data_IF_800997297676
#
_entry.id   IF_800997297676
#
_cell.length_a   1.000
_cell.length_b   1.000
_cell.length_c   1.000
_cell.angle_alpha   90.00
_cell.angle_beta   90.00
_cell.angle_gamma   90.00
#
_symmetry.space_group_name_H-M   'P 1'
#
loop_
_entity.id
_entity.type
_entity.pdbx_description
1 polymer ?
#
# COMPACT_ATOMS: atom_id res chain seq x y z
N UNK A 1 -31.80 -23.02 42.38
CA UNK A 1 -31.58 -21.80 43.32
C UNK A 1 -31.30 -20.75 42.95
N UNK A 2 -32.32 -19.37 42.90
CA UNK A 2 -31.48 -17.90 43.13
C UNK A 2 -30.30 -17.60 42.13
N UNK A 3 -30.64 -16.71 41.38
CA UNK A 3 -30.53 -15.20 41.32
C UNK A 3 -31.03 -14.61 40.12
N UNK A 4 -31.42 -13.25 40.33
CA UNK A 4 -32.91 -13.05 39.25
C UNK A 4 -31.41 -11.45 39.21
N UNK A 5 -31.10 -10.73 37.94
CA UNK A 5 -29.84 -10.24 37.70
C UNK A 5 -30.82 -9.12 36.09
N UNK A 6 -31.52 -8.25 36.42
CA UNK A 6 -31.65 -7.03 35.25
C UNK A 6 -31.44 -7.20 33.83
N UNK A 7 -32.67 -6.51 33.81
CA UNK A 7 -32.72 -5.83 32.53
C UNK A 7 -31.74 -4.83 32.43
N UNK A 8 -31.31 -4.69 31.48
CA UNK A 8 -30.46 -3.08 31.15
C UNK A 8 -30.48 -3.01 29.75
N UNK A 9 -30.95 -1.55 29.34
CA UNK A 9 -31.46 -0.91 28.07
C UNK A 9 -30.43 -1.16 26.90
N UNK A 10 -30.73 -0.76 25.51
CA UNK A 10 -30.03 -0.50 24.59
C UNK A 10 -29.25 1.05 24.79
N UNK A 11 -28.03 1.52 25.18
CA UNK A 11 -27.44 2.54 24.99
C UNK A 11 -27.04 2.69 24.04
N UNK A 12 -27.96 3.60 22.96
CA UNK A 12 -27.77 4.33 21.57
C UNK A 12 -26.41 5.25 21.57
N UNK A 13 -25.39 5.12 21.49
CA UNK A 13 -24.15 6.25 20.71
C UNK A 13 -25.21 7.31 19.41
N UNK A 14 -25.61 8.04 20.18
CA UNK A 14 -25.48 9.41 19.09
C UNK A 14 -24.33 10.47 19.57
N UNK A 15 -23.33 10.75 18.39
CA UNK A 15 -22.50 11.95 18.09
C UNK A 15 -23.06 12.79 18.03
N UNK A 16 -23.10 13.90 18.54
CA UNK A 16 -23.42 14.79 17.94
C UNK A 16 -22.21 16.21 18.24
N UNK A 17 -21.36 16.78 17.18
CA UNK A 17 -20.62 17.36 17.02
C UNK A 17 -21.60 18.97 18.08
N UNK A 18 -20.01 19.48 18.56
CA UNK A 18 -20.61 20.86 19.42
C UNK A 18 -19.59 21.79 19.53
N UNK A 19 -19.11 22.41 18.82
CA UNK A 19 -17.94 23.35 18.45
C UNK A 19 -18.58 24.55 18.90
N UNK A 20 -18.71 25.19 19.80
CA UNK A 20 -19.26 26.59 20.61
C UNK A 20 -17.69 27.28 20.22
N UNK A 21 -17.82 28.67 19.61
CA UNK A 21 -16.94 29.71 19.34
C UNK A 21 -17.01 30.27 20.32
N UNK A 22 -15.64 29.85 20.67
CA UNK A 22 -14.81 31.51 21.69
C UNK A 22 -15.43 32.91 21.70
N UNK A 23 -16.01 33.43 22.11
CA UNK A 23 -16.09 34.77 22.12
C UNK A 23 -15.52 35.22 23.17
N UNK A 24 -14.02 36.50 22.79
CA UNK A 24 -13.63 37.58 23.74
C UNK A 24 -14.42 37.16 25.26
N UNK A 25 -13.34 37.45 25.97
CA UNK A 25 -13.76 37.90 27.56
C UNK A 25 -13.06 38.97 27.56
N UNK A 26 -13.94 40.15 27.62
CA UNK A 26 -13.83 41.45 28.42
C UNK A 26 -12.82 41.05 29.55
N UNK A 27 -12.17 42.01 30.51
CA UNK A 27 -11.53 42.15 31.64
C UNK A 27 -12.76 42.67 31.97
N UNK A 28 -13.47 42.69 33.60
CA UNK A 28 -14.19 43.83 33.68
C UNK A 28 -13.25 44.62 34.85
N UNK A 29 -13.36 46.18 34.55
CA UNK A 29 -12.91 46.60 35.48
C UNK A 29 -13.04 46.22 37.11
N UNK A 30 -12.13 46.55 37.75
CA UNK A 30 -12.24 46.88 39.23
C UNK A 30 -13.04 48.09 39.41
N UNK A 31 -14.38 47.98 39.97
CA UNK A 31 -15.12 48.87 40.49
C UNK A 31 -15.19 48.39 42.49
N UNK A 32 -14.84 49.48 43.08
CA UNK A 32 -15.00 49.14 44.38
C UNK A 32 -16.34 49.02 44.49
N UNK A 33 -16.69 47.81 44.93
CA UNK A 33 -17.96 47.58 45.71
C UNK A 33 -17.86 47.57 47.18
N UNK A 34 -18.87 48.22 47.66
CA UNK A 34 -18.87 48.52 48.75
C UNK A 34 -18.68 47.50 49.88
N UNK A 35 -17.14 47.67 50.72
CA UNK A 35 -16.77 46.98 51.98
C UNK A 35 -18.21 46.50 52.79
N UNK A 36 -18.91 45.65 52.60
CA UNK A 36 -19.29 45.11 53.39
C UNK A 36 -19.43 45.62 54.89
N UNK A 37 -20.62 45.90 56.00
CA UNK A 37 -20.15 46.38 57.60
C UNK A 37 -19.83 45.28 58.02
N UNK A 38 -19.58 43.98 57.72
CA UNK A 38 -19.20 42.83 58.54
C UNK A 38 -17.40 42.98 58.20
N UNK A 39 -17.26 43.06 56.74
CA UNK A 39 -15.52 43.23 56.66
C UNK A 39 -15.20 44.82 56.80
N UNK A 40 -15.95 45.78 56.76
CA UNK A 40 -15.22 47.08 57.72
C UNK A 40 -14.99 46.91 59.12
N UNK A 41 -15.91 46.07 60.12
CA UNK A 41 -15.96 45.54 61.82
C UNK A 41 -14.66 44.21 61.62
N UNK A 42 -14.46 43.57 60.38
CA UNK A 42 -13.49 42.68 60.02
C UNK A 42 -11.99 43.23 60.59
N UNK A 43 -12.19 44.38 59.27
CA UNK A 43 -10.95 45.06 59.37
C UNK A 43 -10.89 46.30 60.55
N UNK A 44 -11.99 46.65 60.98
CA UNK A 44 -11.52 47.22 62.42
C UNK A 44 -11.15 46.38 63.19
N UNK A 45 -11.77 44.91 63.49
CA UNK A 45 -11.50 43.87 64.36
C UNK A 45 -9.73 43.80 64.21
N UNK A 46 -9.31 43.61 63.45
CA UNK A 46 -7.97 42.93 62.49
C UNK A 46 -7.21 44.31 62.88
N UNK A 47 -7.40 45.84 62.46
CA UNK A 47 -6.60 47.26 63.01
C UNK A 47 -6.76 47.29 64.78
N UNK A 48 -7.53 46.84 64.94
CA UNK A 48 -7.78 47.07 66.90
C UNK A 48 -6.84 45.92 66.87
N UNK A 49 -7.00 44.66 66.95
CA UNK A 49 -5.60 43.69 67.08
C UNK A 49 -4.18 43.98 66.44
N UNK A 50 -4.29 44.70 65.43
CA UNK A 50 -2.84 44.51 65.13
C UNK A 50 -2.25 46.00 66.02
N UNK A 51 -3.22 47.13 66.09
CA UNK A 51 -2.55 47.95 67.56
C UNK A 51 -2.92 47.60 68.60
N UNK A 52 -3.81 46.59 69.07
CA UNK A 52 -3.38 46.13 70.44
C UNK A 52 -1.99 45.37 70.88
N UNK A 53 -1.93 44.65 69.32
CA UNK A 53 -0.67 43.64 68.73
C UNK A 53 0.48 44.05 69.00
N UNK A 54 0.59 45.24 68.83
CA UNK A 54 1.99 46.38 67.88
C UNK A 54 2.63 47.07 69.52
N UNK A 55 1.67 47.28 70.58
CA UNK A 55 2.02 47.27 71.86
C UNK A 55 3.23 46.60 72.85
N UNK A 56 2.29 45.14 72.46
CA UNK A 56 3.39 44.12 73.35
C UNK A 56 3.96 43.51 72.26
N UNK A 57 4.03 43.94 71.03
CA UNK A 57 5.10 42.86 70.08
C UNK A 57 6.26 44.34 70.08
N UNK A 58 6.17 45.76 70.24
CA UNK A 58 7.17 47.04 70.07
C UNK A 58 7.75 46.42 71.53
N UNK A 59 6.95 46.07 72.72
CA UNK A 59 7.68 46.34 74.20
C UNK A 59 9.00 44.80 74.29
N UNK A 60 8.19 43.96 73.46
CA UNK A 60 8.89 42.88 73.51
C UNK A 60 10.25 42.40 72.44
N UNK A 61 10.13 43.77 71.48
CA UNK A 61 11.01 44.21 70.79
C UNK A 61 12.38 45.26 71.69
N UNK A 62 12.20 45.67 72.50
CA UNK A 62 12.49 46.57 73.04
C UNK A 62 13.56 45.74 74.17
N UNK A 63 12.86 44.61 74.99
CA UNK A 63 13.44 44.07 76.10
C UNK A 63 14.55 43.12 75.70
N UNK A 64 14.26 42.49 74.73
CA UNK A 64 15.54 41.48 74.21
C UNK A 64 15.94 41.87 72.65
N UNK A 65 17.16 42.33 72.50
CA UNK A 65 17.85 42.74 71.16
C UNK A 65 18.09 41.73 70.24
N UNK A 66 18.37 40.20 70.81
CA UNK A 66 18.07 39.19 69.86
C UNK A 66 17.12 38.80 69.54
N UNK A 67 16.18 38.89 70.30
CA UNK A 67 14.59 38.82 69.69
C UNK A 67 14.25 39.72 68.48
N UNK A 68 14.71 40.65 68.83
CA UNK A 68 14.85 41.66 67.73
C UNK A 68 15.50 41.28 66.60
N UNK A 69 16.80 41.06 66.19
CA UNK A 69 17.49 40.48 65.32
C UNK A 69 16.73 39.00 64.34
N UNK A 70 16.09 38.33 65.17
CA UNK A 70 15.42 36.86 64.62
C UNK A 70 14.25 38.05 64.52
N UNK A 71 13.38 38.25 64.72
CA UNK A 71 11.98 39.23 64.24
C UNK A 71 12.36 40.11 63.23
N UNK A 72 13.33 40.89 62.79
CA UNK A 72 14.16 41.44 61.72
C UNK A 72 14.30 40.62 60.25
N UNK A 73 14.34 39.41 60.75
CA UNK A 73 15.40 38.43 59.60
C UNK A 73 13.80 37.81 59.50
N UNK A 74 13.11 38.00 60.00
CA UNK A 74 11.99 36.89 59.57
C UNK A 74 10.96 38.00 59.53
N UNK A 75 10.73 39.27 59.21
CA UNK A 75 9.70 40.32 58.61
C UNK A 75 10.62 40.84 57.56
N UNK A 76 11.27 40.88 57.41
CA UNK A 76 12.57 41.10 56.07
C UNK A 76 13.28 40.33 55.31
N UNK A 77 13.38 39.17 55.55
CA UNK A 77 14.26 38.06 55.13
C UNK A 77 15.80 38.89 54.85
N UNK A 78 16.65 37.69 54.90
CA UNK A 78 18.09 38.24 54.25
C UNK A 78 18.30 39.13 53.49
N UNK A 79 18.92 40.59 53.97
CA UNK A 79 18.84 41.96 52.68
C UNK A 79 18.94 41.17 50.69
N UNK A 80 19.63 40.05 50.85
CA UNK A 80 20.31 39.84 49.46
C UNK A 80 18.73 39.34 48.77
N UNK A 81 18.01 38.55 49.60
CA UNK A 81 16.94 37.91 48.99
C UNK A 81 16.03 39.59 48.28
N UNK A 82 16.26 40.12 49.49
CA UNK A 82 15.25 41.48 49.70
C UNK A 82 15.71 42.05 47.87
N UNK A 83 17.08 42.39 47.70
CA UNK A 83 17.32 42.81 46.61
C UNK A 83 16.91 41.89 45.26
N UNK A 84 16.91 40.95 45.26
CA UNK A 84 16.63 39.83 44.29
C UNK A 84 15.21 39.95 44.06
N UNK A 85 14.31 40.01 45.36
CA UNK A 85 12.65 40.67 45.08
C UNK A 85 12.32 41.49 44.35
N UNK A 86 13.20 42.67 44.75
CA UNK A 86 12.87 43.98 44.51
C UNK A 86 12.79 44.18 43.31
N UNK A 87 14.45 43.57 42.90
CA UNK A 87 14.74 43.22 41.32
C UNK A 87 14.09 42.56 40.37
N UNK A 88 13.20 41.70 41.04
CA UNK A 88 12.28 40.47 40.39
C UNK A 88 10.74 41.32 40.25
N UNK A 89 10.49 42.12 41.15
CA UNK A 89 9.04 42.62 41.21
C UNK A 89 9.52 44.21 40.36
N UNK A 90 10.44 45.18 39.85
CA UNK A 90 10.72 45.79 39.43
C UNK A 90 10.60 45.46 38.04
N UNK A 91 11.32 44.41 37.96
CA UNK A 91 11.26 43.55 35.78
C UNK A 91 9.86 43.52 36.01
N UNK A 92 8.98 42.49 36.86
CA UNK A 92 7.47 42.22 36.64
C UNK A 92 6.59 43.81 36.50
N UNK A 93 7.37 44.91 36.92
CA UNK A 93 5.88 45.84 36.62
C UNK A 93 6.72 46.73 35.57
N UNK A 94 7.75 46.53 34.78
CA UNK A 94 8.34 46.48 33.49
C UNK A 94 7.04 46.97 32.41
N UNK A 95 6.54 48.32 31.63
CA UNK A 95 5.40 48.09 31.13
C UNK A 95 5.52 47.53 29.80
N UNK A 96 6.68 47.49 29.34
CA UNK A 96 7.19 46.16 28.10
C UNK A 96 6.63 45.21 28.09
N UNK A 97 6.68 44.30 29.34
CA UNK A 97 6.61 43.38 29.54
C UNK A 97 5.03 42.60 29.70
N UNK A 98 4.10 44.02 30.09
CA UNK A 98 2.59 44.24 30.12
C UNK A 98 2.20 44.28 28.65
N UNK A 99 2.44 44.47 27.89
CA UNK A 99 2.03 44.98 26.12
C UNK A 99 2.43 44.06 25.41
N UNK A 100 3.82 43.65 25.52
CA UNK A 100 3.97 43.35 24.26
C UNK A 100 4.36 41.49 24.65
N UNK A 101 3.94 40.79 24.29
CA UNK A 101 4.11 38.90 24.11
C UNK A 101 5.20 38.64 23.94
N UNK A 102 5.62 39.19 22.46
CA UNK A 102 7.41 38.62 22.39
C UNK A 102 8.30 39.04 23.58
N UNK A 103 8.59 40.10 24.27
CA UNK A 103 9.19 40.67 25.00
C UNK A 103 8.60 39.71 26.49
N UNK A 104 7.60 39.64 26.61
CA UNK A 104 7.39 38.65 27.82
C UNK A 104 7.98 36.99 27.33
N UNK A 105 7.57 36.70 26.50
CA UNK A 105 7.81 34.83 25.93
C UNK A 105 9.45 35.10 25.99
N UNK A 106 10.11 36.41 25.74
CA UNK A 106 11.98 36.12 25.95
C UNK A 106 12.06 35.76 27.17
N UNK A 107 11.35 37.23 28.38
CA UNK A 107 11.52 37.10 29.63
C UNK A 107 11.60 36.05 30.06
N UNK A 108 10.47 35.20 29.59
CA UNK A 108 10.14 33.66 30.52
C UNK A 108 11.42 32.59 29.74
N UNK A 109 11.83 32.95 28.68
CA UNK A 109 12.31 31.52 28.00
C UNK A 109 13.25 31.84 28.63
N UNK A 110 14.38 30.23 28.61
CA UNK A 110 15.54 30.23 29.53
C UNK A 110 16.59 30.90 28.94
N UNK A 111 17.60 31.87 29.38
CA UNK A 111 18.75 32.19 28.66
C UNK A 111 19.58 31.10 28.17
N UNK A 112 20.07 31.74 26.89
CA UNK A 112 21.14 30.80 26.16
C UNK A 112 22.12 30.32 26.56
N UNK A 113 22.00 28.88 26.95
CA UNK A 113 23.67 28.25 27.49
C UNK A 113 24.60 27.86 26.42
N UNK A 114 24.46 28.51 25.46
CA UNK A 114 25.43 28.03 23.96
C UNK A 114 25.42 26.88 23.23
N UNK A 115 24.36 25.99 23.87
CA UNK A 115 23.92 24.30 23.26
C UNK A 115 22.85 24.87 23.00
N UNK A 116 22.39 24.22 21.73
CA UNK A 116 21.09 24.13 21.58
C UNK A 116 20.27 22.95 21.86
N UNK A 117 18.79 22.84 21.99
CA UNK A 117 18.43 21.53 22.34
C UNK A 117 17.68 20.98 21.76
N UNK A 118 17.39 20.07 21.13
CA UNK A 118 16.43 19.33 20.29
C UNK A 118 15.30 19.58 20.25
N UNK A 119 14.66 19.89 21.27
CA UNK A 119 13.22 20.22 20.81
C UNK A 119 13.35 21.98 20.10
N UNK A 120 14.03 22.63 20.14
CA UNK A 120 14.52 24.01 19.90
C UNK A 120 15.19 24.39 18.15
N UNK A 121 15.40 22.83 18.27
CA UNK A 121 16.25 22.44 17.11
C UNK A 121 15.04 21.92 15.68
N UNK A 122 14.31 21.05 16.34
CA UNK A 122 13.17 20.41 15.75
C UNK A 122 12.37 21.38 15.94
N UNK A 123 11.88 22.26 16.43
CA UNK A 123 11.08 23.97 16.17
C UNK A 123 11.35 24.49 14.99
N UNK A 124 12.83 24.86 15.05
CA UNK A 124 13.11 26.07 13.83
C UNK A 124 13.06 24.92 12.73
N UNK A 125 13.59 23.92 12.20
CA UNK A 125 13.27 23.00 11.43
C UNK A 125 11.69 22.59 10.38
N UNK A 126 10.98 23.04 11.59
CA UNK A 126 9.21 23.18 11.54
C UNK A 126 8.96 24.33 10.86
N UNK A 127 9.30 25.58 11.82
CA UNK A 127 9.08 27.02 11.41
C UNK A 127 9.80 27.04 9.61
N UNK A 128 10.83 26.72 9.68
CA UNK A 128 11.74 26.92 8.56
C UNK A 128 11.08 26.38 7.38
N UNK A 129 10.23 25.11 7.79
CA UNK A 129 9.59 23.77 6.53
C UNK A 129 8.32 24.87 5.86
N UNK A 130 7.68 25.39 7.11
CA UNK A 130 6.29 26.24 6.77
C UNK A 130 6.49 27.65 5.83
N UNK A 131 5.89 27.81 4.52
CA UNK A 131 6.40 28.55 3.80
C UNK A 131 5.43 30.10 4.81
N UNK A 132 6.35 31.08 4.78
CA UNK A 132 6.57 31.97 5.55
C UNK A 132 4.80 33.14 5.04
N UNK A 133 3.68 33.31 5.63
CA UNK A 133 2.54 33.72 5.47
C UNK A 133 2.66 35.15 4.36
N UNK A 134 2.50 35.04 3.08
CA UNK A 134 2.37 36.06 2.39
C UNK A 134 1.70 37.08 2.89
N UNK A 135 2.36 37.97 3.99
CA UNK A 135 1.86 39.38 4.80
C UNK A 135 1.80 40.01 3.53
N UNK A 136 0.74 40.05 2.52
CA UNK A 136 0.43 41.42 1.47
C UNK A 136 -0.08 42.32 2.42
N UNK A 137 0.24 43.40 2.99
CA UNK A 137 -0.48 44.08 3.88
C UNK A 137 -1.54 44.64 3.00
N UNK A 138 -2.48 44.24 2.06
CA UNK A 138 -3.16 44.68 1.41
C UNK A 138 -4.26 43.65 1.79
N UNK A 139 -3.86 42.36 1.77
CA UNK A 139 -4.73 41.68 2.07
C UNK A 139 -5.55 41.28 3.52
N UNK A 140 -5.22 41.87 3.82
CA UNK A 140 -5.62 42.11 5.78
C UNK A 140 -7.26 42.61 5.81
N UNK A 141 -7.36 43.36 4.62
CA UNK A 141 -8.47 44.37 4.24
C UNK A 141 -9.38 44.00 3.40
N UNK A 142 -9.05 42.62 2.64
CA UNK A 142 -10.03 42.48 1.52
C UNK A 142 -10.94 41.43 2.39
N UNK A 143 -12.15 41.61 2.53
CA UNK A 143 -13.34 40.61 3.00
C UNK A 143 -13.19 39.47 1.84
N UNK A 144 -12.36 38.11 2.42
CA UNK A 144 -12.82 36.99 1.62
C UNK A 144 -14.05 37.01 0.81
N UNK A 145 -14.19 36.88 -0.21
CA UNK A 145 -15.35 37.07 -1.02
C UNK A 145 -15.99 35.90 -0.75
N UNK A 146 -17.05 35.47 -0.20
CA UNK A 146 -17.75 34.33 -0.28
C UNK A 146 -18.19 33.55 -1.45
N UNK A 147 -17.19 32.10 -1.80
CA UNK A 147 -16.96 31.86 -3.34
C UNK A 147 -18.48 31.31 -3.37
N UNK A 148 -18.93 31.31 -4.34
CA UNK A 148 -20.21 31.39 -4.71
C UNK A 148 -19.95 29.34 -4.96
N UNK A 149 -21.63 28.54 -5.07
CA UNK A 149 -21.66 27.23 -4.98
C UNK A 149 -21.48 27.05 -5.77
N UNK A 150 -21.39 27.21 -7.48
CA UNK A 150 -21.22 27.46 -8.87
C UNK A 150 -19.15 27.69 -8.98
N UNK A 151 -18.81 28.69 -8.35
CA UNK A 151 -16.98 29.32 -8.20
C UNK A 151 -16.62 27.48 -6.94
N UNK A 152 -17.52 27.30 -6.45
CA UNK A 152 -16.86 25.89 -5.91
C UNK A 152 -16.62 25.04 -6.77
N UNK A 153 -17.92 24.72 -7.20
CA UNK A 153 -17.78 23.72 -8.24
C UNK A 153 -17.07 23.51 -9.48
N UNK A 154 -16.72 24.89 -9.85
CA UNK A 154 -16.02 25.00 -11.22
C UNK A 154 -14.58 24.50 -10.28
N UNK A 155 -14.11 25.33 -9.57
CA UNK A 155 -12.85 25.28 -8.90
C UNK A 155 -12.27 23.58 -8.14
N UNK A 156 -13.55 22.86 -7.82
CA UNK A 156 -13.67 21.37 -7.50
C UNK A 156 -12.92 20.83 -9.16
N UNK A 157 -13.97 21.15 -10.31
CA UNK A 157 -13.73 20.38 -11.28
C UNK A 157 -12.53 21.17 -11.87
N UNK A 158 -11.86 22.23 -12.37
CA UNK A 158 -10.68 22.45 -12.46
C UNK A 158 -9.52 22.14 -11.55
N UNK A 159 -9.57 22.02 -10.27
CA UNK A 159 -8.52 21.26 -9.27
C UNK A 159 -8.32 19.63 -9.99
N UNK A 160 -10.13 19.08 -10.23
CA UNK A 160 -9.86 17.24 -10.74
C UNK A 160 -9.24 17.83 -11.90
N UNK A 161 -9.03 18.41 -13.53
CA UNK A 161 -8.53 18.62 -14.19
C UNK A 161 -7.40 19.03 -14.24
N UNK A 162 -6.50 19.80 -13.40
CA UNK A 162 -5.09 19.73 -12.77
C UNK A 162 -4.72 18.56 -12.10
N UNK A 163 -5.41 18.14 -11.41
CA UNK A 163 -4.36 16.35 -10.68
C UNK A 163 -4.76 15.68 -12.07
N UNK A 164 -6.32 15.35 -13.14
CA UNK A 164 -5.65 15.00 -14.33
C UNK A 164 -4.43 15.04 -15.13
N UNK A 165 -4.42 16.15 -15.43
CA UNK A 165 -3.39 16.70 -16.45
C UNK A 165 -2.04 17.20 -15.71
N UNK A 166 -1.69 17.17 -14.30
CA UNK A 166 -0.32 17.45 -13.98
C UNK A 166 0.23 15.93 -13.14
N UNK A 167 -0.41 14.94 -13.35
CA UNK A 167 -0.13 13.61 -12.75
C UNK A 167 0.56 12.91 -13.38
N UNK A 168 1.84 12.43 -12.99
CA UNK A 168 2.64 11.15 -13.14
C UNK A 168 2.05 10.42 -14.27
N UNK A 169 2.86 9.83 -14.79
CA UNK A 169 2.51 8.54 -15.50
C UNK A 169 2.40 7.21 -14.54
N UNK A 170 3.17 7.33 -13.63
CA UNK A 170 3.21 6.16 -12.63
C UNK A 170 2.38 6.69 -11.50
N UNK A 171 2.00 7.61 -11.30
CA UNK A 171 1.33 7.78 -10.44
C UNK A 171 -0.34 7.80 -11.01
N UNK A 172 -0.57 7.67 -11.97
CA UNK A 172 -1.80 7.23 -13.11
C UNK A 172 -2.17 5.74 -12.66
N UNK A 173 -1.32 4.95 -12.88
CA UNK A 173 -1.38 3.51 -12.62
C UNK A 173 -1.67 3.44 -11.53
N UNK A 174 -1.11 3.51 -10.39
CA UNK A 174 -1.57 3.78 -8.92
C UNK A 174 -2.80 4.22 -8.30
N UNK A 175 -3.35 5.05 -9.10
CA UNK A 175 -4.24 5.48 -8.72
C UNK A 175 -5.48 4.68 -9.48
N UNK A 176 -5.66 4.09 -10.74
CA UNK A 176 -6.20 3.27 -11.30
C UNK A 176 -6.56 1.74 -11.04
N UNK A 177 -4.77 1.42 -10.32
CA UNK A 177 -4.66 0.24 -9.06
C UNK A 177 -5.76 0.03 -8.00
N UNK A 178 -5.74 1.41 -7.28
CA UNK A 178 -6.39 1.91 -5.72
C UNK A 178 -8.21 1.84 -6.15
N UNK A 179 -8.44 2.47 -7.12
CA UNK A 179 -9.80 2.57 -8.01
C UNK A 179 -10.41 0.85 -8.15
N UNK A 180 -9.59 0.17 -8.49
CA UNK A 180 -10.14 -1.00 -8.85
C UNK A 180 -9.62 -2.18 -7.84
N UNK A 181 -9.06 -1.71 -6.55
CA UNK A 181 -8.76 -2.25 -5.26
C UNK A 181 -9.84 -2.05 -4.66
N UNK A 182 -10.68 -1.08 -4.66
CA UNK A 182 -11.46 -0.39 -4.14
C UNK A 182 -12.89 -0.87 -3.90
N UNK A 183 -12.85 -1.03 -6.15
CA UNK A 183 -14.45 -1.87 -6.14
C UNK A 183 -14.05 -3.31 -5.77
N UNK A 184 -13.15 -4.03 -5.89
CA UNK A 184 -12.98 -5.33 -5.18
C UNK A 184 -13.44 -5.32 -4.07
N UNK A 185 -12.76 -4.53 -3.36
CA UNK A 185 -13.18 -4.88 -1.83
C UNK A 185 -14.85 -4.05 -1.34
N UNK A 186 -15.15 -3.19 -2.23
CA UNK A 186 -16.57 -2.42 -1.47
C UNK A 186 -17.45 -3.82 -2.52
N UNK A 187 -16.75 -4.30 -3.37
CA UNK A 187 -17.82 -5.06 -4.20
C UNK A 187 -18.84 -4.36 -5.18
N UNK A 188 -19.66 -4.80 -6.19
CA UNK A 188 -20.59 -4.30 -6.73
C UNK A 188 -21.99 -3.68 -5.89
N UNK A 189 -22.29 -4.41 -4.63
CA UNK A 189 -23.46 -4.06 -3.93
C UNK A 189 -23.53 -2.17 -3.20
N UNK A 190 -22.26 -2.28 -3.61
CA UNK A 190 -22.16 -0.59 -3.16
C UNK A 190 -22.89 0.60 -4.08
N UNK A 191 -23.12 -0.15 -5.44
CA UNK A 191 -23.73 0.91 -6.69
C UNK A 191 -25.10 0.12 -6.82
N UNK A 192 -25.12 -0.47 -6.83
CA UNK A 192 -26.73 -1.32 -6.29
C UNK A 192 -28.04 -0.75 -5.60
N UNK A 193 -27.78 0.25 -4.91
CA UNK A 193 -28.53 0.33 -4.08
C UNK A 193 -29.83 1.12 -4.38
N UNK A 194 -29.96 1.19 -5.51
CA UNK A 194 -30.87 1.81 -6.04
C UNK A 194 -32.57 0.30 -7.29
N UNK A 195 -31.75 -0.60 -7.22
CA UNK A 195 -32.78 -1.83 -8.14
C UNK A 195 -34.14 -1.85 -7.43
N UNK A 196 -34.94 -1.01 -6.93
CA UNK A 196 -36.14 -1.00 -6.21
C UNK A 196 -37.25 -1.48 -7.15
N UNK A 197 -37.07 -1.10 -8.48
CA UNK A 197 -38.00 -0.96 -9.65
C UNK A 197 -38.13 -2.47 -10.48
N UNK A 198 -37.17 -2.92 -10.79
CA UNK A 198 -37.10 -4.21 -11.26
C UNK A 198 -37.74 -5.55 -10.47
N UNK A 199 -37.41 -5.54 -9.21
CA UNK A 199 -38.39 -6.42 -8.10
C UNK A 199 -39.71 -6.48 -8.13
N UNK A 200 -40.01 -4.91 -8.41
CA UNK A 200 -41.72 -4.77 -8.71
C UNK A 200 -42.36 -5.83 -9.92
N UNK A 201 -41.73 -5.74 -10.83
CA UNK A 201 -41.91 -6.24 -12.16
C UNK A 201 -41.65 -7.86 -12.19
N UNK A 202 -40.55 -8.23 -11.71
CA UNK A 202 -40.85 -9.13 -11.57
C UNK A 202 -41.75 -10.33 -10.14
N UNK A 203 -42.41 -9.19 -8.82
CA UNK A 203 -43.33 -9.71 -8.47
C UNK A 203 -44.69 -10.11 -9.43
N UNK A 204 -45.08 -8.51 -9.71
CA UNK A 204 -46.01 -8.67 -10.60
C UNK A 204 -46.21 -9.77 -11.92
N UNK A 205 -45.09 -9.97 -12.54
CA UNK A 205 -44.95 -11.44 -13.34
C UNK A 205 -45.14 -12.48 -12.47
N UNK A 206 -44.10 -12.68 -11.55
CA UNK A 206 -44.66 -14.27 -10.45
C UNK A 206 -46.02 -14.13 -10.30
N UNK A 207 -46.24 -13.10 -10.03
CA UNK A 207 -48.04 -13.17 -9.40
C UNK A 207 -48.79 -13.85 -10.42
N UNK A 208 -48.74 -13.47 -11.51
CA UNK A 208 -49.92 -13.33 -12.89
C UNK A 208 -49.36 -14.91 -13.00
N UNK A 209 -47.68 -15.39 -13.49
CA UNK A 209 -47.55 -16.83 -14.06
C UNK A 209 -48.09 -17.76 -12.80
N UNK A 210 -48.18 -17.78 -11.47
CA UNK A 210 -48.79 -18.38 -10.28
C UNK A 210 -50.14 -18.52 -10.61
N UNK A 211 -50.65 -17.66 -11.22
CA UNK A 211 -51.99 -17.71 -11.07
C UNK A 211 -53.00 -18.43 -12.04
N UNK A 212 -51.85 -18.94 -12.97
CA UNK A 212 -52.11 -19.38 -14.35
C UNK A 212 -51.16 -20.72 -14.60
N UNK A 213 -50.25 -21.00 -13.66
CA UNK A 213 -49.65 -22.43 -13.53
C UNK A 213 -50.34 -23.85 -12.54
N UNK A 214 -50.32 -25.19 -13.09
CA UNK A 214 -51.00 -25.65 -12.44
C UNK A 214 -49.81 -26.05 -11.76
N UNK A 215 -50.20 -25.90 -10.13
CA UNK A 215 -48.75 -26.34 -9.42
C UNK A 215 -48.42 -28.04 -9.40
N UNK A 216 -49.04 -28.85 -9.21
CA UNK A 216 -49.07 -30.43 -9.54
C UNK A 216 -48.09 -30.50 -10.48
N UNK A 217 -48.34 -30.12 -12.01
CA UNK A 217 -47.73 -30.35 -13.04
C UNK A 217 -46.46 -29.58 -13.81
N UNK A 218 -46.68 -28.25 -13.07
CA UNK A 218 -46.05 -26.88 -13.25
C UNK A 218 -46.24 -26.75 -14.76
N UNK A 219 -47.16 -27.33 -15.77
CA UNK A 219 -47.38 -26.93 -16.64
C UNK A 219 -48.59 -25.66 -16.76
N UNK A 220 -48.49 -24.90 -17.45
CA UNK A 220 -49.89 -24.15 -18.02
C UNK A 220 -50.82 -24.70 -18.02
N UNK A 221 -52.04 -24.46 -17.82
CA UNK A 221 -53.21 -24.76 -18.21
C UNK A 221 -54.00 -24.06 -20.11
N UNK A 222 -52.89 -24.67 -20.88
CA UNK A 222 -53.41 -24.22 -22.21
C UNK A 222 -53.26 -24.86 -23.12
N UNK A 223 -54.38 -25.37 -24.10
CA UNK A 223 -54.39 -26.61 -25.33
C UNK A 223 -53.23 -26.19 -26.13
N UNK A 224 -52.20 -25.00 -26.37
CA UNK A 224 -51.12 -24.53 -27.14
C UNK A 224 -49.90 -24.74 -27.07
N UNK A 225 -49.81 -25.82 -25.34
CA UNK A 225 -48.76 -26.31 -24.63
C UNK A 225 -47.89 -27.72 -25.21
N UNK A 226 -48.82 -28.43 -25.93
CA UNK A 226 -48.69 -29.47 -26.44
C UNK A 226 -48.15 -29.41 -27.81
N UNK A 227 -47.85 -28.27 -28.77
CA UNK A 227 -47.30 -28.01 -29.66
C UNK A 227 -46.17 -26.64 -29.26
N UNK A 228 -45.67 -26.57 -28.02
CA UNK A 228 -44.55 -25.62 -27.60
C UNK A 228 -43.65 -26.87 -28.15
N UNK A 229 -42.42 -26.12 -29.13
CA UNK A 229 -41.19 -26.61 -29.32
C UNK A 229 -40.35 -26.42 -28.16
N UNK A 230 -39.96 -27.38 -28.06
CA UNK A 230 -38.37 -27.96 -27.23
C UNK A 230 -38.53 -29.07 -26.47
N UNK A 231 -37.32 -29.21 -26.08
CA UNK A 231 -37.40 -30.96 -24.94
C UNK A 231 -37.71 -30.15 -23.47
N UNK A 232 -38.44 -30.66 -22.84
CA UNK A 232 -38.46 -30.70 -21.68
C UNK A 232 -36.79 -30.18 -20.50
N UNK A 233 -36.74 -28.99 -19.71
CA UNK A 233 -35.53 -29.29 -18.96
C UNK A 233 -34.93 -30.01 -18.18
N UNK A 234 -33.88 -30.15 -17.99
CA UNK A 234 -33.83 -31.47 -16.69
C UNK A 234 -34.20 -31.17 -15.89
N UNK A 235 -34.92 -32.17 -14.63
CA UNK A 235 -35.19 -31.92 -13.41
C UNK A 235 -33.97 -31.07 -12.75
N UNK A 236 -32.81 -31.45 -12.76
CA UNK A 236 -31.49 -30.76 -11.92
C UNK A 236 -31.64 -29.22 -12.65
N UNK A 237 -31.57 -28.89 -14.09
CA UNK A 237 -31.74 -27.24 -14.71
C UNK A 237 -32.80 -26.64 -14.24
N UNK A 238 -33.83 -27.25 -13.78
CA UNK A 238 -35.46 -26.52 -13.18
C UNK A 238 -35.09 -26.37 -11.92
N UNK A 239 -34.27 -27.32 -11.02
CA UNK A 239 -33.87 -26.84 -9.68
C UNK A 239 -32.83 -25.40 -9.41
N UNK A 240 -32.09 -25.64 -10.28
CA UNK A 240 -31.04 -24.41 -10.49
C UNK A 240 -31.65 -23.56 -11.63
N UNK A 241 -32.78 -23.25 -11.43
CA UNK A 241 -33.10 -22.30 -12.55
C UNK A 241 -32.52 -20.88 -12.07
N UNK A 242 -32.96 -20.92 -10.92
CA UNK A 242 -32.81 -19.25 -10.54
C UNK A 242 -31.02 -18.89 -9.80
N UNK A 243 -30.43 -19.93 -9.91
CA UNK A 243 -29.11 -20.05 -9.77
C UNK A 243 -28.30 -19.42 -10.78
N UNK A 244 -28.06 -18.45 -10.55
CA UNK A 244 -26.87 -17.60 -12.24
C UNK A 244 -25.57 -18.10 -12.26
N UNK A 245 -25.19 -19.05 -11.21
CA UNK A 245 -23.91 -19.40 -11.43
C UNK A 245 -23.78 -20.85 -12.24
N UNK A 246 -25.01 -21.67 -11.72
CA UNK A 246 -24.92 -22.81 -12.49
C UNK A 246 -25.06 -22.65 -14.28
N UNK A 247 -25.84 -21.33 -14.66
CA UNK A 247 -25.89 -21.25 -15.92
C UNK A 247 -24.45 -20.58 -16.57
N UNK A 248 -24.07 -19.96 -15.68
CA UNK A 248 -22.69 -18.91 -15.94
C UNK A 248 -21.59 -20.54 -16.31
N UNK A 249 -21.86 -21.29 -15.11
CA UNK A 249 -20.90 -22.58 -15.49
C UNK A 249 -21.05 -23.63 -16.60
N UNK A 250 -22.53 -23.26 -16.99
CA UNK A 250 -23.02 -24.09 -18.15
C UNK A 250 -22.91 -23.45 -19.09
N UNK A 251 -22.35 -22.44 -19.61
CA UNK A 251 -22.20 -21.47 -20.48
C UNK A 251 -20.76 -21.53 -20.99
N UNK A 252 -19.61 -21.44 -20.05
CA UNK A 252 -18.69 -21.46 -19.74
C UNK A 252 -18.28 -23.04 -20.59
N UNK A 253 -18.80 -24.42 -19.66
CA UNK A 253 -18.48 -25.39 -20.39
C UNK A 253 -18.65 -25.48 -21.47
N UNK A 254 -19.97 -24.76 -22.01
CA UNK A 254 -20.16 -25.20 -23.61
C UNK A 254 -20.05 -24.62 -24.34
N UNK A 255 -19.14 -23.40 -23.97
CA UNK A 255 -18.28 -22.69 -24.70
C UNK A 255 -16.89 -22.97 -24.78
N UNK A 256 -16.56 -23.75 -24.15
CA UNK A 256 -14.98 -24.63 -24.12
C UNK A 256 -14.08 -23.01 -23.69
N UNK A 257 -14.68 -21.98 -22.91
CA UNK A 257 -14.07 -20.93 -22.69
C UNK A 257 -13.28 -20.78 -21.02
N UNK A 258 -12.33 -20.79 -20.87
CA UNK A 258 -11.65 -20.54 -19.34
C UNK A 258 -12.59 -19.64 -18.74
N UNK A 259 -11.92 -18.74 -17.42
CA UNK A 259 -12.29 -17.92 -16.77
C UNK A 259 -11.26 -17.07 -17.41
N UNK A 260 -10.99 -15.75 -17.13
CA UNK A 260 -9.67 -14.49 -17.37
C UNK A 260 -8.68 -15.20 -16.50
N UNK A 261 -9.51 -15.34 -15.55
CA UNK A 261 -8.17 -15.58 -14.02
C UNK A 261 -7.33 -16.62 -14.13
N UNK A 262 -7.76 -17.93 -14.79
CA UNK A 262 -7.47 -19.01 -15.01
C UNK A 262 -6.38 -19.32 -16.39
N UNK A 263 -6.85 -18.07 -17.56
CA UNK A 263 -6.38 -17.83 -18.62
C UNK A 263 -4.82 -17.34 -18.68
N UNK A 264 -5.21 -16.06 -17.71
CA UNK A 264 -3.97 -15.04 -17.02
C UNK A 264 -2.94 -16.45 -15.92
N UNK A 265 -3.58 -17.24 -14.96
CA UNK A 265 -2.63 -18.06 -14.04
C UNK A 265 -2.31 -18.91 -15.23
N UNK A 266 -2.03 -20.04 -15.92
CA UNK A 266 -1.71 -20.39 -17.35
C UNK A 266 -0.46 -19.48 -17.85
N UNK A 267 -0.76 -18.18 -18.11
CA UNK A 267 0.06 -17.34 -18.57
C UNK A 267 1.57 -17.36 -17.82
N UNK A 268 0.86 -16.98 -16.50
CA UNK A 268 2.11 -16.46 -15.70
C UNK A 268 2.91 -18.14 -15.51
N UNK A 269 2.17 -18.89 -15.44
CA UNK A 269 3.49 -20.28 -14.97
C UNK A 269 4.14 -20.79 -15.89
N UNK A 270 3.23 -20.08 -17.48
CA UNK A 270 4.45 -20.39 -18.32
C UNK A 270 5.39 -19.83 -18.69
N UNK A 271 5.21 -18.27 -18.07
CA UNK A 271 6.57 -17.15 -17.85
C UNK A 271 7.37 -17.65 -16.77
N UNK A 272 6.95 -17.96 -15.79
CA UNK A 272 7.61 -18.45 -14.96
C UNK A 272 8.68 -19.44 -15.05
N UNK A 273 8.19 -20.46 -15.96
CA UNK A 273 8.79 -22.23 -16.39
C UNK A 273 9.98 -21.19 -17.38
N UNK A 274 9.50 -20.31 -18.54
CA UNK A 274 10.29 -19.85 -19.68
C UNK A 274 11.73 -18.84 -18.78
N UNK A 275 11.53 -17.97 -17.94
CA UNK A 275 12.18 -17.18 -16.76
C UNK A 275 13.30 -17.97 -16.62
N UNK A 276 12.71 -19.32 -15.67
CA UNK A 276 13.20 -20.55 -14.58
C UNK A 276 14.38 -20.87 -16.35
N UNK A 277 13.73 -21.31 -17.14
CA UNK A 277 14.57 -21.64 -18.31
C UNK A 277 15.88 -20.55 -18.82
N UNK A 278 15.32 -19.52 -18.81
CA UNK A 278 16.45 -18.65 -19.51
C UNK A 278 17.28 -18.53 -18.16
N UNK A 279 17.14 -18.56 -16.98
CA UNK A 279 18.23 -18.29 -15.90
C UNK A 279 19.62 -19.61 -16.01
N UNK A 280 18.75 -20.58 -16.47
CA UNK A 280 19.61 -21.92 -16.18
C UNK A 280 19.85 -22.36 -17.39
N UNK A 281 19.93 -21.43 -18.38
CA UNK A 281 20.71 -21.44 -19.96
C UNK A 281 21.89 -20.33 -19.63
N UNK A 282 21.61 -18.84 -18.90
CA UNK A 282 22.98 -17.92 -18.50
C UNK A 282 23.74 -18.98 -17.11
N UNK A 283 23.40 -19.66 -16.52
CA UNK A 283 24.36 -20.36 -16.06
C UNK A 283 25.20 -21.31 -16.52
N UNK A 284 24.56 -22.01 -17.29
CA UNK A 284 25.18 -22.80 -18.05
C UNK A 284 26.21 -22.32 -19.03
N UNK A 285 25.83 -21.04 -19.80
CA UNK A 285 26.66 -20.54 -20.33
C UNK A 285 28.01 -19.67 -19.82
N UNK A 286 27.74 -19.46 -18.37
CA UNK A 286 28.76 -19.12 -17.12
C UNK A 286 29.48 -20.13 -16.88
N UNK A 287 28.83 -21.64 -16.88
CA UNK A 287 29.89 -22.36 -16.22
C UNK A 287 30.93 -22.62 -17.24
N UNK A 288 30.20 -22.81 -18.87
CA UNK A 288 31.12 -23.22 -19.85
C UNK A 288 32.02 -21.74 -20.12
N UNK A 289 31.93 -20.89 -19.93
CA UNK A 289 32.76 -19.44 -20.89
C UNK A 289 33.84 -18.92 -19.45
N UNK A 290 32.87 -18.85 -18.21
CA UNK A 290 33.65 -18.17 -17.29
C UNK A 290 34.45 -18.75 -16.39
N UNK A 291 33.68 -20.10 -15.92
CA UNK A 291 33.80 -20.93 -14.57
C UNK A 291 35.45 -21.79 -14.68
N UNK A 292 35.72 -22.30 -14.14
CA UNK A 292 37.11 -23.22 -13.88
C UNK A 292 36.66 -24.38 -15.29
N UNK A 293 35.46 -24.58 -15.68
CA UNK A 293 35.58 -25.90 -16.74
C UNK A 293 35.77 -24.65 -18.26
N UNK A 294 36.02 -24.06 -18.38
CA UNK A 294 36.29 -22.98 -19.57
C UNK A 294 37.29 -24.08 -20.70
N UNK A 295 38.56 -23.99 -19.56
CA UNK A 295 39.81 -24.58 -20.01
C UNK A 295 39.64 -25.80 -20.34
N UNK A 296 38.38 -26.66 -19.79
CA UNK A 296 38.38 -28.23 -19.90
C UNK A 296 37.38 -28.65 -20.96
N UNK A 297 37.01 -27.82 -21.54
CA UNK A 297 35.44 -27.73 -22.25
C UNK A 297 35.74 -27.55 -23.56
N UNK A 298 36.81 -26.42 -23.37
CA UNK A 298 37.60 -26.00 -25.20
C UNK A 298 38.54 -27.54 -25.11
N UNK A 299 39.35 -27.68 -24.29
CA UNK A 299 40.14 -28.96 -24.80
C UNK A 299 39.83 -30.30 -24.62
N UNK A 300 38.72 -30.57 -23.91
CA UNK A 300 38.08 -32.06 -24.29
C UNK A 300 37.62 -32.53 -25.65
N UNK A 301 37.90 -33.56 -25.92
CA UNK A 301 37.44 -34.40 -27.51
C UNK A 301 36.04 -35.21 -27.06
N UNK A 302 35.98 -35.75 -25.73
CA UNK A 302 35.08 -37.02 -25.74
C UNK A 302 33.67 -35.54 -24.60
N UNK A 303 32.33 -36.36 -24.53
CA UNK A 303 31.62 -35.40 -23.31
C UNK A 303 32.20 -36.39 -21.81
N UNK A 304 32.36 -37.66 -21.53
CA UNK A 304 32.73 -38.28 -20.74
C UNK A 304 33.93 -37.07 -19.95
N UNK A 305 35.02 -37.45 -20.70
CA UNK A 305 36.06 -36.25 -20.60
C UNK A 305 35.51 -35.00 -19.44
N UNK A 306 34.46 -34.60 -19.72
CA UNK A 306 34.01 -33.09 -19.34
C UNK A 306 32.99 -33.56 -17.98
N UNK A 307 32.33 -34.72 -17.93
CA UNK A 307 31.29 -34.87 -16.88
C UNK A 307 32.47 -35.80 -15.55
N UNK A 308 33.69 -36.62 -15.89
CA UNK A 308 34.29 -37.12 -15.15
C UNK A 308 35.09 -35.75 -14.55
N UNK A 309 35.85 -34.86 -15.05
CA UNK A 309 36.19 -33.71 -14.65
C UNK A 309 35.10 -32.60 -13.75
N UNK A 310 34.22 -32.87 -14.51
CA UNK A 310 32.66 -32.03 -13.67
C UNK A 310 32.60 -32.95 -11.81
N UNK A 311 32.45 -33.50 -12.06
CA UNK A 311 32.36 -34.81 -11.23
C UNK A 311 33.29 -34.08 -10.10
N UNK A 312 34.88 -34.05 -9.97
CA UNK A 312 36.02 -33.91 -9.73
C UNK A 312 35.80 -32.51 -8.78
N UNK A 313 34.92 -31.22 -9.55
CA UNK A 313 35.23 -30.07 -9.40
C UNK A 313 34.34 -29.30 -8.76
N UNK A 314 32.95 -30.30 -8.45
CA UNK A 314 31.28 -30.22 -7.98
C UNK A 314 31.26 -28.86 -6.39
N UNK A 315 32.86 -29.95 -5.85
CA UNK A 315 32.56 -29.06 -4.45
C UNK A 315 33.53 -27.71 -4.60
N UNK A 316 34.21 -27.50 -5.57
CA UNK A 316 35.18 -26.20 -6.20
C UNK A 316 34.39 -24.96 -6.53
N UNK A 317 33.15 -25.45 -7.10
CA UNK A 317 31.99 -24.39 -7.90
C UNK A 317 31.24 -24.01 -6.52
N UNK A 318 31.33 -23.53 -5.55
CA UNK A 318 30.99 -22.64 -4.86
C UNK A 318 30.01 -21.44 -4.66
N UNK A 319 28.75 -21.62 -4.57
CA UNK A 319 28.23 -20.10 -4.94
C UNK A 319 28.69 -18.72 -4.22
N UNK A 320 29.28 -19.08 -3.25
CA UNK A 320 29.82 -17.79 -2.74
C UNK A 320 30.59 -16.95 -3.08
N UNK A 321 31.28 -17.51 -4.24
CA UNK A 321 32.33 -16.57 -4.98
C UNK A 321 32.01 -16.41 -6.69
N UNK A 322 30.85 -16.67 -6.86
CA UNK A 322 30.20 -16.57 -7.96
C UNK A 322 28.93 -16.06 -8.40
N UNK A 323 29.04 -14.45 -9.49
CA UNK A 323 28.32 -13.36 -9.49
C UNK A 323 27.82 -13.62 -10.71
N UNK A 324 26.82 -13.66 -11.16
CA UNK A 324 26.65 -13.55 -12.65
C UNK A 324 26.97 -12.27 -12.86
N UNK A 325 27.03 -11.86 -14.48
CA UNK A 325 27.87 -10.60 -15.54
C UNK A 325 26.57 -9.41 -14.79
N UNK A 326 27.21 -8.05 -14.27
CA UNK A 326 25.87 -6.87 -14.09
C UNK A 326 24.66 -6.71 -14.91
N UNK A 327 25.49 -7.24 -16.18
CA UNK A 327 24.66 -7.32 -17.11
C UNK A 327 23.39 -8.05 -17.28
N UNK A 328 23.53 -9.09 -17.00
CA UNK A 328 22.34 -10.27 -16.60
C UNK A 328 21.57 -10.41 -15.47
N UNK A 329 22.76 -9.33 -14.01
CA UNK A 329 21.70 -9.30 -13.43
C UNK A 329 20.83 -8.28 -13.49
N UNK A 330 21.18 -7.34 -14.15
CA UNK A 330 20.07 -6.09 -14.59
C UNK A 330 18.35 -6.33 -15.39
N UNK A 331 19.13 -7.54 -16.46
CA UNK A 331 17.99 -8.34 -17.14
C UNK A 331 16.94 -9.25 -16.41
N UNK A 332 17.90 -9.78 -15.70
CA UNK A 332 16.83 -10.64 -14.35
C UNK A 332 16.26 -9.79 -13.15
N UNK A 333 16.44 -8.52 -13.07
CA UNK A 333 15.75 -7.78 -12.63
C UNK A 333 14.35 -7.25 -12.90
N UNK A 334 15.00 -6.30 -14.39
CA UNK A 334 13.57 -6.14 -15.22
C UNK A 334 12.91 -7.21 -14.88
N UNK A 335 13.52 -8.71 -15.86
CA UNK A 335 12.03 -9.91 -16.01
C UNK A 335 11.44 -10.52 -14.45
N UNK A 336 12.00 -10.13 -13.31
CA UNK A 336 11.53 -10.11 -12.17
C UNK A 336 10.24 -9.31 -12.02
N UNK A 337 10.78 -7.94 -12.26
CA UNK A 337 9.25 -6.74 -11.92
C UNK A 337 8.38 -6.95 -13.24
N UNK A 338 8.67 -7.67 -14.14
CA UNK A 338 7.86 -7.74 -15.10
C UNK A 338 7.03 -8.83 -14.28
N UNK A 339 7.38 -9.86 -14.34
CA UNK A 339 6.54 -11.06 -13.89
C UNK A 339 6.06 -10.62 -12.68
N UNK A 340 6.47 -10.05 -11.62
CA UNK A 340 6.09 -9.63 -10.25
C UNK A 340 4.68 -8.31 -10.86
N UNK A 341 4.87 -7.72 -11.79
CA UNK A 341 3.19 -7.04 -12.24
C UNK A 341 2.19 -7.89 -12.64
N UNK A 342 2.73 -8.82 -12.87
CA UNK A 342 1.30 -9.81 -14.12
C UNK A 342 1.18 -10.87 -12.86
N UNK A 343 1.91 -11.28 -11.76
CA UNK A 343 1.31 -12.19 -10.56
C UNK A 343 0.55 -10.83 -9.87
N UNK A 344 0.52 -9.68 -9.54
CA UNK A 344 -0.01 -8.22 -8.95
C UNK A 344 -1.23 -8.55 -9.71
N UNK A 345 -1.17 -8.30 -11.12
CA UNK A 345 -2.36 -8.44 -11.91
C UNK A 345 -3.73 -9.31 -11.99
N UNK A 346 -2.67 -10.76 -11.80
CA UNK A 346 -3.57 -12.11 -11.77
C UNK A 346 -4.25 -12.16 -10.04
N UNK A 347 -3.60 -11.92 -9.19
CA UNK A 347 -4.26 -11.63 -7.46
C UNK A 347 -5.43 -10.48 -7.70
N UNK A 348 -5.13 -9.69 -8.46
CA UNK A 348 -6.38 -8.80 -8.57
C UNK A 348 -7.62 -9.41 -9.36
N UNK A 349 -7.47 -10.17 -10.55
CA UNK A 349 -8.51 -11.13 -10.63
C UNK A 349 -9.30 -12.57 -10.03
N UNK A 350 -7.73 -12.87 -9.13
CA UNK A 350 -8.15 -14.07 -8.52
C UNK A 350 -9.51 -14.02 -7.38
N UNK A 351 -10.64 -14.82 -7.31
CA UNK A 351 -12.14 -14.62 -6.57
C UNK A 351 -10.99 -15.24 -5.03
N UNK A 352 -10.27 -15.93 -4.98
CA UNK A 352 -10.15 -16.37 -3.83
C UNK A 352 -8.69 -16.12 -3.57
N UNK A 353 -8.25 -15.27 -2.41
CA UNK A 353 -7.51 -15.56 -1.36
C UNK A 353 -6.11 -16.78 -1.93
N UNK A 354 -6.75 -17.77 -1.38
CA UNK A 354 -5.99 -18.83 -1.31
C UNK A 354 -5.54 -19.17 -2.54
N UNK A 355 -6.27 -18.61 -3.98
CA UNK A 355 -5.44 -18.99 -4.97
C UNK A 355 -4.05 -17.79 -5.81
N UNK A 356 -3.67 -17.11 -4.83
CA UNK A 356 -2.70 -16.09 -4.95
C UNK A 356 -1.41 -15.98 -5.27
N UNK A 357 -0.86 -15.99 -6.10
CA UNK A 357 0.66 -16.31 -6.32
C UNK A 357 1.24 -15.03 -5.41
N UNK A 358 2.74 -15.61 -5.06
CA UNK A 358 3.39 -14.98 -4.22
C UNK A 358 4.41 -14.33 -5.41
N UNK A 359 5.03 -13.58 -4.93
CA UNK A 359 6.15 -12.33 -5.91
C UNK A 359 7.31 -13.31 -5.89
N UNK A 360 8.09 -12.77 -6.64
CA UNK A 360 9.22 -13.64 -6.80
C UNK A 360 10.36 -12.68 -6.59
N UNK A 361 11.36 -13.10 -5.84
CA UNK A 361 12.39 -12.75 -4.84
C UNK A 361 13.67 -12.86 -5.80
N UNK A 362 14.83 -11.72 -6.89
CA UNK A 362 15.58 -12.01 -7.55
C UNK A 362 16.73 -13.00 -6.93
N UNK A 363 17.35 -12.84 -5.42
CA UNK A 363 18.28 -13.78 -5.17
C UNK A 363 17.53 -14.82 -4.97
N UNK A 364 16.37 -15.06 -4.35
CA UNK A 364 16.09 -16.31 -4.10
C UNK A 364 15.91 -17.38 -5.59
N UNK A 365 15.58 -16.77 -6.87
CA UNK A 365 15.78 -17.75 -8.05
C UNK A 365 16.82 -18.17 -8.96
N UNK A 366 17.60 -16.69 -8.51
CA UNK A 366 19.01 -16.79 -8.76
C UNK A 366 19.82 -17.94 -8.42
N UNK A 367 19.81 -18.40 -6.76
CA UNK A 367 20.25 -19.23 -5.90
C UNK A 367 19.77 -20.34 -6.08
N UNK A 368 18.14 -20.90 -6.49
CA UNK A 368 17.70 -21.67 -7.01
C UNK A 368 18.40 -22.18 -8.62
N UNK A 369 18.40 -21.04 -9.42
CA UNK A 369 18.73 -21.82 -10.87
C UNK A 369 20.25 -22.15 -10.42
N UNK A 370 21.20 -21.96 -9.79
CA UNK A 370 22.49 -22.30 -9.62
C UNK A 370 22.29 -23.56 -9.20
N UNK A 371 21.87 -24.03 -8.24
CA UNK A 371 21.70 -25.55 -7.83
C UNK A 371 21.00 -26.30 -8.68
N UNK A 372 19.88 -25.84 -9.59
CA UNK A 372 19.14 -26.52 -10.60
C UNK A 372 20.38 -26.43 -11.84
N UNK A 373 20.94 -25.58 -12.20
CA UNK A 373 21.64 -25.93 -13.73
C UNK A 373 22.87 -26.71 -13.02
N UNK A 374 23.38 -26.76 -12.14
CA UNK A 374 24.41 -27.75 -11.72
C UNK A 374 24.24 -29.02 -11.48
N UNK A 375 22.94 -29.45 -11.20
CA UNK A 375 21.95 -30.58 -11.26
C UNK A 375 22.26 -31.27 -13.00
N UNK A 376 21.71 -30.33 -13.81
CA UNK A 376 20.94 -30.20 -15.11
C UNK A 376 22.08 -30.46 -16.31
N UNK A 377 23.17 -29.63 -15.99
CA UNK A 377 24.57 -29.89 -16.15
C UNK A 377 24.83 -30.54 -17.48
N UNK A 378 25.07 -32.59 -16.77
CA UNK A 378 25.78 -33.34 -17.42
C UNK A 378 24.53 -33.17 -18.70
N UNK A 379 23.30 -33.34 -18.66
CA UNK A 379 22.35 -33.32 -20.07
C UNK A 379 22.36 -32.42 -21.05
N UNK A 380 22.60 -30.98 -20.40
CA UNK A 380 22.91 -29.60 -21.05
C UNK A 380 24.39 -30.18 -21.99
N UNK A 381 25.45 -30.12 -21.57
CA UNK A 381 26.46 -30.09 -21.83
C UNK A 381 26.79 -31.28 -23.05
N UNK A 382 26.01 -32.35 -23.00
CA UNK A 382 25.53 -33.24 -23.85
C UNK A 382 25.11 -32.78 -25.07
N UNK A 383 23.97 -32.75 -25.07
CA UNK A 383 23.23 -31.28 -25.80
C UNK A 383 24.04 -30.14 -26.88
N UNK A 384 25.02 -29.79 -25.61
CA UNK A 384 25.97 -28.42 -26.30
C UNK A 384 26.71 -28.88 -26.86
N UNK A 385 27.51 -30.19 -26.67
CA UNK A 385 28.20 -31.09 -27.26
C UNK A 385 28.14 -31.34 -28.97
N UNK A 386 26.78 -32.09 -28.41
CA UNK A 386 26.39 -32.45 -29.87
C UNK A 386 26.27 -31.18 -31.34
N UNK A 387 25.93 -30.30 -30.74
CA UNK A 387 25.54 -29.34 -31.34
C UNK A 387 26.86 -28.30 -32.07
N UNK A 388 27.81 -28.48 -30.91
CA UNK A 388 28.80 -27.35 -31.52
C UNK A 388 30.20 -28.09 -32.05
N UNK A 389 30.54 -29.90 -31.94
CA UNK A 389 31.51 -30.62 -31.90
C UNK A 389 31.34 -31.34 -33.47
N UNK A 390 30.02 -31.87 -33.23
CA UNK A 390 29.49 -33.06 -34.73
C UNK A 390 29.72 -31.79 -35.87
N UNK A 391 29.08 -30.27 -35.61
CA UNK A 391 29.08 -29.65 -36.48
C UNK A 391 29.90 -29.17 -37.05
N UNK A 392 31.13 -29.01 -36.28
CA UNK A 392 32.55 -29.03 -36.75
C UNK A 392 32.72 -29.83 -37.68
N UNK A 393 32.90 -31.03 -37.74
CA UNK A 393 33.21 -32.24 -38.46
C UNK A 393 32.11 -31.89 -40.00
N UNK A 394 31.17 -31.47 -40.46
CA UNK A 394 30.59 -31.09 -41.44
C UNK A 394 30.93 -29.88 -42.37
N UNK A 395 31.89 -29.06 -41.72
CA UNK A 395 32.41 -27.91 -41.94
C UNK A 395 33.66 -28.36 -42.84
N UNK A 396 34.38 -29.34 -42.90
CA UNK A 396 36.02 -29.64 -43.42
C UNK A 396 35.52 -30.91 -44.15
N UNK A 397 34.85 -30.66 -45.36
CA UNK A 397 34.75 -31.13 -46.32
C UNK A 397 35.18 -30.72 -48.17
N UNK A 398 36.42 -30.66 -48.27
CA UNK A 398 36.89 -30.30 -49.27
C UNK A 398 36.48 -29.07 -50.03
N UNK A 399 37.26 -27.88 -50.36
CA UNK A 399 37.22 -27.05 -51.79
C UNK A 399 38.47 -26.23 -51.82
N UNK A 400 39.13 -26.92 -53.07
CA UNK A 400 40.27 -26.29 -53.13
C UNK A 400 39.90 -25.15 -54.28
N UNK A 401 40.12 -24.10 -53.72
CA UNK A 401 39.85 -23.09 -54.37
C UNK A 401 39.02 -21.96 -54.67
N UNK A 402 39.15 -20.37 -54.94
CA UNK A 402 38.44 -19.03 -55.22
C UNK A 402 38.01 -18.49 -54.23
N UNK A 403 38.53 -17.50 -53.71
CA UNK A 403 38.27 -16.43 -54.24
C UNK A 403 37.44 -15.54 -52.72
N UNK A 404 38.40 -14.64 -51.91
CA UNK A 404 38.09 -13.19 -51.18
C UNK A 404 36.85 -12.97 -51.69
N UNK A 405 34.90 -13.23 -51.65
CA UNK A 405 34.02 -11.87 -51.26
C UNK A 405 32.98 -12.72 -50.77
N UNK A 406 32.50 -13.01 -49.87
CA UNK A 406 31.13 -13.35 -49.01
C UNK A 406 30.63 -12.72 -47.81
N UNK A 407 31.39 -11.71 -47.73
CA UNK A 407 30.80 -11.08 -46.45
C UNK A 407 30.12 -10.09 -46.79
N UNK A 408 29.76 -9.49 -47.56
CA UNK A 408 28.85 -8.78 -47.90
C UNK A 408 27.57 -8.83 -48.64
N UNK A 409 27.35 -10.02 -49.03
CA UNK A 409 26.17 -10.31 -49.25
C UNK A 409 25.06 -11.03 -48.24
N UNK A 410 25.06 -10.45 -46.78
CA UNK A 410 24.20 -10.77 -45.88
C UNK A 410 23.31 -9.93 -45.22
N UNK A 411 23.66 -8.20 -45.92
CA UNK A 411 23.04 -7.31 -45.39
C UNK A 411 22.06 -6.99 -46.35
N UNK A 412 21.06 -7.77 -46.82
CA UNK A 412 19.79 -6.97 -47.61
C UNK A 412 19.15 -8.19 -48.07
N UNK A 413 18.40 -8.46 -46.89
CA UNK A 413 17.00 -9.23 -47.45
C UNK A 413 16.02 -9.19 -46.50
N UNK A 414 14.79 -8.59 -46.63
CA UNK A 414 13.72 -8.09 -45.56
C UNK A 414 12.65 -9.54 -46.47
N UNK A 415 12.15 -10.21 -45.59
CA UNK A 415 11.41 -11.09 -45.94
C UNK A 415 11.02 -12.10 -45.10
N UNK A 416 9.38 -12.09 -44.85
CA UNK A 416 9.39 -12.81 -43.73
C UNK A 416 9.39 -14.45 -43.64
N UNK A 417 9.77 -14.84 -42.77
CA UNK A 417 9.89 -16.41 -42.37
C UNK A 417 8.95 -16.67 -42.77
N UNK A 418 8.64 -17.96 -44.25
CA UNK A 418 7.85 -19.44 -44.22
C UNK A 418 7.64 -19.87 -43.23
N UNK A 419 6.48 -20.39 -42.68
CA UNK A 419 5.46 -21.14 -41.69
C UNK A 419 5.44 -22.59 -42.57
N UNK A 420 6.24 -23.73 -41.98
CA UNK A 420 6.34 -24.64 -42.17
C UNK A 420 5.05 -24.96 -41.79
N UNK A 421 4.12 -24.92 -42.74
CA UNK A 421 2.43 -25.72 -42.31
C UNK A 421 2.46 -27.30 -42.48
N UNK A 422 2.33 -28.02 -41.47
CA UNK A 422 2.63 -29.56 -41.58
C UNK A 422 1.22 -29.77 -42.10
N UNK A 423 0.96 -29.94 -43.62
CA UNK A 423 -0.05 -30.98 -43.58
C UNK A 423 -0.85 -31.56 -43.23
N UNK A 424 -0.56 -32.07 -42.27
CA UNK A 424 -1.11 -34.20 -42.00
C UNK A 424 -1.36 -33.82 -40.65
N UNK A 425 -1.92 -32.85 -39.99
CA UNK A 425 -2.56 -33.21 -38.49
C UNK A 425 -3.97 -33.52 -39.19
N UNK A 426 -4.57 -34.75 -38.39
CA UNK A 426 -5.82 -35.03 -38.24
C UNK A 426 -6.80 -34.11 -37.53
N UNK A 427 -7.59 -33.23 -37.86
CA UNK A 427 -8.00 -32.00 -37.20
C UNK A 427 -9.10 -32.73 -36.10
N UNK A 428 -9.54 -33.87 -36.09
CA UNK A 428 -10.42 -34.44 -35.11
C UNK A 428 -9.44 -35.16 -33.77
N UNK A 429 -7.89 -34.58 -33.32
CA UNK A 429 -7.61 -35.27 -32.18
C UNK A 429 -8.07 -34.71 -31.72
N UNK A 430 -9.50 -35.35 -30.81
CA UNK A 430 -10.16 -34.52 -29.51
C UNK A 430 -9.04 -34.41 -28.50
N UNK A 431 -8.28 -34.11 -28.47
CA UNK A 431 -7.20 -33.32 -27.35
C UNK A 431 -7.87 -33.47 -25.57
N UNK A 432 -8.99 -32.83 -26.08
CA UNK A 432 -10.23 -32.74 -24.66
C UNK A 432 -10.05 -34.46 -24.33
N UNK A 433 -10.90 -35.61 -24.81
CA UNK A 433 -11.14 -36.88 -24.69
C UNK A 433 -9.98 -37.65 -24.09
N UNK A 434 -8.64 -37.19 -24.41
CA UNK A 434 -7.49 -37.66 -23.93
C UNK A 434 -7.25 -36.66 -22.44
N UNK A 435 -7.25 -35.59 -22.69
CA UNK A 435 -7.10 -35.19 -21.52
C UNK A 435 -7.94 -35.66 -20.31
N UNK A 436 -9.63 -35.80 -20.44
CA UNK A 436 -10.55 -36.24 -19.75
C UNK A 436 -10.41 -37.55 -19.48
N UNK A 437 -9.69 -38.80 -20.16
CA UNK A 437 -9.24 -39.97 -19.99
C UNK A 437 -8.11 -40.34 -18.97
N UNK A 438 -7.38 -39.22 -19.45
CA UNK A 438 -6.31 -38.94 -18.21
C UNK A 438 -6.45 -38.77 -16.44
N UNK A 439 -7.51 -37.72 -16.58
CA UNK A 439 -7.88 -37.26 -15.41
C UNK A 439 -8.95 -38.85 -14.76
N UNK A 440 -9.66 -39.76 -15.56
CA UNK A 440 -10.50 -40.40 -14.85
C UNK A 440 -9.77 -41.77 -14.74
N UNK A 441 -8.62 -41.58 -15.40
CA UNK A 441 -7.41 -43.14 -14.56
C UNK A 441 -6.76 -42.28 -13.59
N UNK A 442 -7.03 -41.14 -12.95
CA UNK A 442 -6.58 -40.86 -11.78
C UNK A 442 -7.05 -40.77 -9.94
N UNK A 443 -8.21 -41.88 -10.24
CA UNK A 443 -9.21 -42.08 -9.14
C UNK A 443 -9.24 -43.34 -8.89
#
# INVERSE_FOLDING_TARGET
MLRAVQHYTKVVCQTRPYLKRFNSTRIPDQGDEGSSAMSERMKQILEERITNTSSNTAQIRQMNPHVNSILTEYDYGNPEKQNVDHANAYIKSEPLLAHNKHARDIYYSKPWTGTESKYDANLRMILDSTPKPVNDPMATFQPKRKISVGDKLANARDGSLDYKINRDPVDKEKAKFREIYKEKLLGPSMLLTNSSSVDFVNSLAGNRINAVIDQQTGKFKSPEMENVRGKPLTSEHLKNCTDTNYFMNQILTKQEVLPPWIETQQNINKSIEQFRDDLDQLWFKWIVNDSVMKGIVNRATTVDQVLDEYEKNIEKITFEDNKLAETDLAYVQAKVDLLNSEVRHYNLQCPSVSGHKLKLDQEREINQSYWRSLEKFPTMIEKWFKLHKEGRKSKLVENPGAGTSKFFKALKIGGSPDIHENRNIDTSLNIWQAVKDVFKMAK
#
